data_IF_790358039109
#
_entry.id   IF_790358039109
#
_cell.length_a   1.000
_cell.length_b   1.000
_cell.length_c   1.000
_cell.angle_alpha   90.00
_cell.angle_beta   90.00
_cell.angle_gamma   90.00
#
_symmetry.space_group_name_H-M   'P 1'
#
loop_
_entity.id
_entity.type
_entity.pdbx_description
1 polymer ?
#
# COMPACT_ATOMS: atom_id res chain seq x y z
N UNK A 1 -24.73 14.17 -7.61
CA UNK A 1 -23.96 13.67 -6.19
C UNK A 1 -22.64 12.46 -6.32
N UNK A 2 -23.07 11.32 -7.42
CA UNK A 2 -22.56 10.51 -7.45
C UNK A 2 -20.88 10.58 -8.05
N UNK A 3 -20.38 11.67 -9.10
CA UNK A 3 -18.82 11.58 -9.20
C UNK A 3 -17.94 12.05 -8.22
N UNK A 4 -18.42 13.30 -7.27
CA UNK A 4 -18.23 13.75 -6.54
C UNK A 4 -17.49 12.84 -5.51
N UNK A 5 -18.51 11.91 -4.80
CA UNK A 5 -17.90 10.63 -4.04
C UNK A 5 -17.06 9.77 -4.45
N UNK A 6 -16.94 9.09 -5.97
CA UNK A 6 -16.38 8.25 -6.91
C UNK A 6 -14.87 8.82 -6.50
N UNK A 7 -14.15 10.19 -6.91
CA UNK A 7 -13.23 11.17 -7.36
C UNK A 7 -12.66 11.20 -5.64
N UNK A 8 -13.25 11.63 -4.54
CA UNK A 8 -12.57 11.40 -3.32
C UNK A 8 -12.33 9.82 -2.86
N UNK A 9 -13.54 8.81 -3.37
CA UNK A 9 -12.91 7.14 -3.14
C UNK A 9 -11.84 7.09 -3.73
N UNK A 10 -11.69 7.36 -4.71
CA UNK A 10 -10.34 7.41 -6.15
C UNK A 10 -8.81 7.68 -5.43
N UNK A 11 -9.41 9.41 -5.25
CA UNK A 11 -7.97 10.09 -4.45
C UNK A 11 -7.64 9.14 -2.96
N UNK A 12 -8.66 8.75 -2.41
CA UNK A 12 -7.94 8.21 -1.37
C UNK A 12 -7.27 6.98 -1.28
N UNK A 13 -8.00 6.39 -1.95
CA UNK A 13 -7.53 4.73 -2.50
C UNK A 13 -6.46 5.12 -3.14
N UNK A 14 -6.03 6.01 -4.01
CA UNK A 14 -4.62 6.17 -4.07
C UNK A 14 -3.44 6.68 -3.41
N UNK A 15 -3.98 7.58 -2.31
CA UNK A 15 -3.25 7.72 -0.95
C UNK A 15 -2.77 6.33 -0.60
N UNK A 16 -4.06 5.65 0.25
CA UNK A 16 -4.02 4.21 0.85
C UNK A 16 -2.77 3.11 -0.06
N UNK A 17 -2.93 2.89 -1.42
CA UNK A 17 -2.08 1.97 -2.38
C UNK A 17 -0.77 2.59 -2.65
N UNK A 18 -0.68 3.57 -2.50
CA UNK A 18 1.27 4.28 -2.35
C UNK A 18 1.56 3.80 -0.99
N UNK A 19 0.65 4.01 -0.01
CA UNK A 19 1.38 4.10 1.69
C UNK A 19 1.82 2.18 1.30
N UNK A 20 0.74 1.50 1.09
CA UNK A 20 1.38 -0.08 1.05
C UNK A 20 1.88 -0.79 -0.04
N UNK A 21 1.97 0.05 -1.20
CA UNK A 21 2.99 -0.04 -2.03
C UNK A 21 4.47 0.18 -1.58
N UNK A 22 4.55 1.28 -0.68
CA UNK A 22 6.11 1.50 -0.08
C UNK A 22 6.55 0.62 1.17
N UNK A 23 5.36 0.41 1.98
CA UNK A 23 5.33 -1.05 2.99
C UNK A 23 6.44 -1.92 2.59
N UNK A 24 5.43 -2.45 1.31
CA UNK A 24 5.82 -3.97 0.37
C UNK A 24 7.64 -3.40 -0.08
N UNK A 25 7.61 -2.20 -0.78
CA UNK A 25 8.88 -2.27 -0.95
C UNK A 25 10.19 -2.29 -0.19
N UNK A 26 9.86 -1.69 1.20
CA UNK A 26 10.51 -1.94 1.89
C UNK A 26 10.85 -3.05 2.68
N UNK A 27 9.84 -3.58 2.81
CA UNK A 27 9.83 -5.27 2.87
C UNK A 27 11.26 -6.31 2.03
N UNK A 28 10.61 -6.05 0.69
CA UNK A 28 10.88 -6.32 -0.30
C UNK A 28 12.48 -6.50 -0.21
N UNK A 29 12.93 -4.78 -0.24
CA UNK A 29 14.28 -4.10 -0.08
C UNK A 29 14.97 -5.16 1.20
N UNK A 30 14.37 -5.04 2.50
CA UNK A 30 14.89 -5.54 3.45
C UNK A 30 15.14 -7.06 3.38
N UNK A 31 14.52 -7.74 2.83
CA UNK A 31 14.30 -9.08 2.68
C UNK A 31 15.49 -10.02 1.62
N UNK A 32 15.28 -8.79 0.84
CA UNK A 32 16.79 -9.06 -0.56
C UNK A 32 18.21 -8.70 0.39
N UNK A 33 18.21 -7.44 1.31
CA UNK A 33 19.87 -7.02 1.91
C UNK A 33 19.99 -8.37 2.59
N UNK A 34 21.07 -9.32 2.75
CA UNK A 34 21.30 -10.22 3.92
C UNK A 34 21.62 -9.19 5.05
N UNK A 35 20.84 -10.31 6.48
CA UNK A 35 21.28 -9.53 8.24
C UNK A 35 22.55 -9.11 7.69
N UNK A 36 22.66 -7.81 7.97
CA UNK A 36 24.18 -7.35 8.14
C UNK A 36 24.10 -7.66 9.90
N UNK A 37 25.41 -8.66 9.88
CA UNK A 37 25.86 -8.84 11.49
C UNK A 37 26.14 -7.55 12.39
N UNK A 38 25.43 -7.54 13.11
CA UNK A 38 25.90 -6.45 14.19
C UNK A 38 24.98 -5.36 14.10
N UNK A 39 23.23 -5.32 14.01
CA UNK A 39 22.43 -4.92 14.74
C UNK A 39 21.81 -6.18 15.34
N UNK A 40 22.69 -6.05 16.67
CA UNK A 40 22.42 -6.16 17.87
C UNK A 40 20.90 -5.53 18.31
N UNK A 41 19.48 -6.28 18.82
CA UNK A 41 18.49 -5.63 19.76
C UNK A 41 19.36 -5.03 20.76
N UNK A 42 19.02 -3.72 21.41
CA UNK A 42 19.35 -3.15 22.12
C UNK A 42 18.47 -3.85 23.49
N UNK A 43 19.40 -4.43 23.91
CA UNK A 43 19.03 -5.05 25.71
C UNK A 43 18.35 -4.18 26.41
N UNK A 44 17.01 -3.92 26.42
CA UNK A 44 16.54 -2.94 27.84
C UNK A 44 16.02 -4.26 29.07
N UNK A 45 16.69 -3.85 30.12
CA UNK A 45 16.88 -4.90 31.06
C UNK A 45 15.36 -5.65 31.56
N UNK A 46 15.68 -6.87 32.17
CA UNK A 46 14.50 -7.64 32.09
C UNK A 46 13.32 -7.20 33.38
N UNK A 47 12.58 -7.25 33.03
CA UNK A 47 11.34 -7.71 33.39
C UNK A 47 9.92 -8.59 33.45
N UNK A 48 10.08 -9.53 33.75
CA UNK A 48 8.54 -10.52 33.97
C UNK A 48 8.44 -10.92 32.35
N UNK A 49 8.97 -12.64 31.77
CA UNK A 49 7.97 -12.86 31.32
C UNK A 49 6.89 -13.47 31.37
N UNK A 50 6.21 -13.24 30.66
CA UNK A 50 4.58 -14.06 30.43
C UNK A 50 4.32 -14.07 28.96
N UNK A 51 4.40 -15.03 28.28
CA UNK A 51 3.60 -16.09 27.62
C UNK A 51 3.51 -15.41 26.26
N UNK A 52 3.51 -16.15 25.03
CA UNK A 52 3.99 -15.82 23.87
C UNK A 52 5.16 -15.63 22.95
N UNK A 53 6.13 -16.59 22.55
CA UNK A 53 6.88 -16.54 21.55
C UNK A 53 6.04 -16.54 20.08
N UNK A 54 5.52 -15.23 19.94
CA UNK A 54 5.20 -14.48 18.71
C UNK A 54 6.44 -14.07 17.94
N UNK A 55 7.04 -15.29 17.08
CA UNK A 55 7.90 -15.16 15.76
C UNK A 55 7.39 -14.11 15.00
N UNK A 56 7.49 -13.23 15.29
CA UNK A 56 7.06 -12.04 13.95
C UNK A 56 7.03 -13.16 12.53
N UNK A 57 5.91 -12.80 12.23
CA UNK A 57 5.55 -13.67 10.86
C UNK A 57 6.62 -12.82 10.17
N UNK A 58 7.66 -13.08 9.99
CA UNK A 58 8.02 -12.06 8.25
C UNK A 58 7.18 -12.48 7.24
N UNK A 59 6.53 -11.56 6.73
CA UNK A 59 6.13 -11.88 5.39
C UNK A 59 7.46 -12.26 4.49
N UNK A 60 7.23 -13.68 4.04
CA UNK A 60 7.64 -14.06 2.70
C UNK A 60 7.52 -13.03 1.88
N UNK A 61 9.08 -13.40 0.96
CA UNK A 61 9.60 -12.62 0.22
C UNK A 61 8.12 -12.53 -0.80
N UNK A 62 7.26 -13.90 -1.61
CA UNK A 62 6.21 -14.17 -2.40
C UNK A 62 5.37 -12.96 -1.82
N UNK A 63 4.73 -13.19 -0.58
CA UNK A 63 3.78 -12.22 0.08
C UNK A 63 3.52 -10.40 0.27
N UNK A 64 4.59 -10.57 0.27
CA UNK A 64 5.37 -9.24 -0.12
C UNK A 64 4.85 -8.64 -1.83
N UNK A 65 5.71 -9.47 -2.63
CA UNK A 65 5.57 -9.28 -3.59
C UNK A 65 4.28 -9.11 -4.36
N UNK A 66 3.13 -10.00 -4.06
CA UNK A 66 2.03 -10.14 -4.42
C UNK A 66 0.86 -8.83 -3.62
N UNK A 67 1.15 -8.60 -2.66
CA UNK A 67 1.25 -7.20 -2.06
C UNK A 67 1.14 -6.57 -2.77
N UNK A 68 2.00 -6.14 -3.18
CA UNK A 68 3.09 -4.99 -4.26
C UNK A 68 2.24 -4.59 -5.99
N UNK A 69 1.96 -6.09 -6.31
CA UNK A 69 0.83 -6.05 -7.59
C UNK A 69 -0.11 -5.92 -6.88
N UNK A 70 -0.85 -6.44 -6.04
CA UNK A 70 -2.45 -6.05 -5.06
C UNK A 70 -2.15 -4.55 -5.45
N UNK A 71 -1.12 -3.91 -4.54
CA UNK A 71 -1.36 -2.12 -4.27
C UNK A 71 -1.20 -1.42 -5.75
N UNK A 72 -0.19 -1.73 -6.82
CA UNK A 72 -0.69 -1.46 -8.05
C UNK A 72 -1.72 -1.38 -8.62
N UNK A 73 -2.06 -2.88 -8.52
CA UNK A 73 -3.85 -3.00 -9.44
C UNK A 73 -4.93 -1.70 -8.82
N UNK A 74 -4.70 -1.68 -7.26
CA UNK A 74 -5.20 -0.97 -6.84
C UNK A 74 -5.31 0.56 -7.39
N UNK A 75 -4.10 1.08 -7.31
CA UNK A 75 -3.84 2.60 -7.50
C UNK A 75 -4.16 3.01 -9.19
N UNK A 76 -3.92 2.08 -9.82
CA UNK A 76 -4.43 1.53 -11.54
C UNK A 76 -6.00 1.78 -11.69
N UNK A 77 -6.64 0.65 -10.98
CA UNK A 77 -8.59 0.82 -10.87
C UNK A 77 -8.72 1.87 -10.61
N UNK A 78 -8.37 2.67 -9.14
CA UNK A 78 -8.90 4.22 -8.92
C UNK A 78 -7.85 5.32 -9.80
N UNK A 79 -7.12 5.40 -10.63
CA UNK A 79 -6.71 5.94 -11.73
C UNK A 79 -7.71 6.07 -12.87
N UNK A 80 -8.17 4.94 -13.29
CA UNK A 80 -8.60 4.73 -14.11
C UNK A 80 -10.29 4.95 -14.00
N UNK A 81 -10.84 5.37 -12.62
CA UNK A 81 -12.10 5.33 -11.98
C UNK A 81 -11.96 6.75 -12.26
N UNK A 82 -11.31 8.34 -12.13
CA UNK A 82 -10.97 9.37 -12.14
C UNK A 82 -10.54 9.59 -13.89
N UNK A 83 -10.43 8.95 -14.40
CA UNK A 83 -10.15 9.24 -15.68
C UNK A 83 -11.71 8.95 -16.63
N UNK A 84 -12.49 7.86 -16.37
CA UNK A 84 -13.98 7.97 -17.07
C UNK A 84 -14.90 9.23 -16.09
N UNK A 85 -14.34 9.04 -15.17
CA UNK A 85 -15.09 10.60 -14.62
C UNK A 85 -14.57 11.87 -15.47
N UNK A 86 -13.75 12.31 -15.59
CA UNK A 86 -12.92 13.06 -16.21
C UNK A 86 -13.41 13.05 -17.87
N UNK A 87 -13.77 12.21 -18.29
CA UNK A 87 -14.03 11.65 -19.65
C UNK A 87 -15.28 12.15 -19.70
N UNK A 88 -16.39 11.53 -18.32
CA UNK A 88 -17.97 11.87 -18.98
C UNK A 88 -17.98 13.06 -18.34
N UNK A 89 -17.54 14.01 -17.79
CA UNK A 89 -17.33 15.37 -17.23
C UNK A 89 -17.29 16.29 -18.59
N UNK A 90 -16.23 15.83 -19.41
CA UNK A 90 -15.66 16.32 -20.56
C UNK A 90 -16.50 16.47 -22.01
N UNK A 91 -17.65 15.31 -22.19
CA UNK A 91 -18.43 14.70 -22.76
C UNK A 91 -19.73 15.46 -22.58
N UNK A 92 -20.40 15.66 -21.48
CA UNK A 92 -21.58 16.15 -21.21
C UNK A 92 -20.63 18.24 -21.25
N UNK A 93 -20.17 18.55 -21.17
CA UNK A 93 -19.57 19.99 -20.96
C UNK A 93 -19.76 20.29 -22.57
N UNK A 94 -18.99 19.27 -23.48
CA UNK A 94 -19.07 19.19 -24.96
C UNK A 94 -20.56 18.90 -25.37
N UNK A 95 -21.41 18.57 -25.12
CA UNK A 95 -22.82 18.51 -25.51
C UNK A 95 -23.69 19.70 -24.82
N UNK A 96 -23.24 20.55 -24.02
CA UNK A 96 -23.63 21.74 -23.78
C UNK A 96 -23.34 23.11 -24.06
N UNK A 97 -22.52 23.32 -24.87
CA UNK A 97 -21.54 24.18 -25.70
C UNK A 97 -22.07 24.41 -27.01
#
# INVERSE_FOLDING_TARGET
MAITSALNIGVQGIQSGMNRLQGHASDIARLNTEPRPGTEPVEVPPQAAQAGAQTPVRPSLEQSMVGQIEAKHLVQSNARTIEVASDTMGTLLDVKA
#
